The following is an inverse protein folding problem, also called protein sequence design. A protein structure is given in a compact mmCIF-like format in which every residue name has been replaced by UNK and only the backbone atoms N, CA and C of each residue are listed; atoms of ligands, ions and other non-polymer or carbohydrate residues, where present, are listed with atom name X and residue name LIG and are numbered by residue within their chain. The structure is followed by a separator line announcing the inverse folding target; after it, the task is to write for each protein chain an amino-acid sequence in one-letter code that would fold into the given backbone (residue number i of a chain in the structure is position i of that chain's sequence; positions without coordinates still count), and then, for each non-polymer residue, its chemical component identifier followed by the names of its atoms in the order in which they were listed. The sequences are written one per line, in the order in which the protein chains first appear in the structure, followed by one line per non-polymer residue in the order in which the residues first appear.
data_IF_857031789208
#
_entry.id   IF_857031789208
#
_cell.length_a   1.000
_cell.length_b   1.000
_cell.length_c   1.000
_cell.angle_alpha   90.00
_cell.angle_beta   90.00
_cell.angle_gamma   90.00
#
_symmetry.space_group_name_H-M   'P 1'
#
loop_
_entity.id
_entity.type
_entity.pdbx_description
1 polymer ?
#
# COMPACT_ATOMS: atom_id res chain seq x y z
N UNK A 1 9.50 12.07 0.03
CA UNK A 1 10.12 13.69 0.27
C UNK A 1 11.61 13.27 0.03
N UNK A 2 12.51 13.77 0.07
CA UNK A 2 13.86 13.61 0.24
C UNK A 2 14.06 13.98 1.44
N UNK A 3 15.32 13.45 2.15
CA UNK A 3 15.40 13.90 3.67
C UNK A 3 16.66 14.53 3.61
N UNK A 4 17.14 15.51 3.32
CA UNK A 4 18.55 16.23 3.52
C UNK A 4 19.16 15.63 4.23
N UNK A 5 18.66 15.70 5.46
CA UNK A 5 19.23 15.31 6.87
C UNK A 5 20.18 13.66 6.55
N UNK A 6 19.57 13.10 5.48
CA UNK A 6 20.05 11.57 5.77
C UNK A 6 21.51 11.79 4.70
N UNK A 7 21.43 13.11 3.85
CA UNK A 7 22.35 13.16 2.41
C UNK A 7 24.11 12.82 3.40
N UNK A 8 24.97 11.99 2.66
CA UNK A 8 26.87 12.25 3.16
C UNK A 8 26.91 12.68 1.97
N UNK A 9 28.23 13.19 2.51
CA UNK A 9 29.28 13.52 1.56
C UNK A 9 29.67 12.22 0.81
N UNK A 10 30.24 11.93 -0.17
CA UNK A 10 30.92 10.62 0.03
C UNK A 10 32.39 11.21 -1.05
N UNK A 11 33.42 10.52 -0.63
CA UNK A 11 34.42 10.84 -1.39
C UNK A 11 35.46 9.42 -1.51
N UNK A 12 35.59 9.29 -3.11
CA UNK A 12 36.64 8.50 -3.66
C UNK A 12 37.92 8.54 -3.56
N UNK A 13 39.04 7.47 -3.01
CA UNK A 13 40.23 8.26 -2.30
C UNK A 13 40.74 6.90 -3.24
N UNK A 14 42.23 7.25 -3.62
CA UNK A 14 42.89 5.80 -4.13
C UNK A 14 44.33 6.07 -3.52
N UNK A 15 44.29 6.85 -2.34
CA UNK A 15 45.78 7.28 -1.75
C UNK A 15 45.42 6.88 0.11
N UNK A 16 46.28 6.27 0.36
CA UNK A 16 46.28 5.97 2.45
C UNK A 16 46.05 7.23 2.69
N UNK A 17 47.44 8.10 2.56
CA UNK A 17 47.50 9.06 2.87
C UNK A 17 46.18 10.35 2.97
N UNK A 18 45.45 10.53 1.74
CA UNK A 18 44.43 11.22 2.05
C UNK A 18 43.31 10.15 2.50
N UNK A 19 42.96 9.06 2.75
CA UNK A 19 42.07 8.13 3.69
C UNK A 19 42.35 8.80 5.03
N UNK A 20 43.44 8.43 5.44
CA UNK A 20 43.93 8.84 6.84
C UNK A 20 43.75 10.41 7.51
N UNK A 21 43.99 10.87 6.60
CA UNK A 21 43.30 12.42 6.56
C UNK A 21 41.96 12.74 6.55
N UNK A 22 40.89 12.00 6.21
CA UNK A 22 40.02 12.03 6.16
C UNK A 22 39.06 11.34 7.19
N UNK A 23 39.76 10.30 7.35
CA UNK A 23 39.05 9.35 8.70
C UNK A 23 39.70 10.35 9.79
N UNK A 24 40.39 11.02 10.24
CA UNK A 24 40.62 11.89 11.07
C UNK A 24 39.63 13.19 11.16
N UNK A 25 39.18 13.58 10.24
CA UNK A 25 37.89 14.28 10.75
C UNK A 25 36.75 14.41 11.12
N UNK A 26 35.88 15.08 11.97
CA UNK A 26 35.11 15.01 12.82
C UNK A 26 34.09 14.53 12.15
N UNK A 27 33.51 14.82 10.81
CA UNK A 27 32.90 14.86 10.10
C UNK A 27 32.62 13.31 9.31
N UNK A 28 34.05 12.05 9.58
CA UNK A 28 33.67 11.40 9.11
C UNK A 28 32.83 10.07 9.79
N UNK A 29 32.15 9.31 9.10
CA UNK A 29 30.96 8.37 9.18
C UNK A 29 31.47 6.95 9.52
N UNK A 30 31.61 6.74 8.28
CA UNK A 30 32.56 5.35 7.65
C UNK A 30 33.46 5.03 6.35
N UNK A 31 34.05 3.83 6.39
CA UNK A 31 34.95 3.89 4.70
C UNK A 31 33.90 2.49 4.37
N UNK A 32 34.37 2.30 2.95
CA UNK A 32 33.95 1.48 2.24
C UNK A 32 35.18 0.95 1.40
N UNK A 33 36.22 -0.63 1.43
CA UNK A 33 36.84 -0.63 0.31
C UNK A 33 36.07 -1.16 -0.67
N UNK A 34 36.25 -0.59 -1.71
CA UNK A 34 35.60 -1.34 -2.93
C UNK A 34 36.49 -1.66 -3.78
N UNK A 35 37.93 -1.14 -3.91
CA UNK A 35 39.02 -2.48 -4.82
C UNK A 35 40.03 -1.84 -3.65
N UNK A 36 41.00 -2.64 -3.83
CA UNK A 36 42.98 -2.84 -3.29
C UNK A 36 43.02 -1.26 -3.48
N UNK A 37 43.15 -0.68 -4.54
CA UNK A 37 43.74 0.81 -4.83
C UNK A 37 42.66 1.71 -4.82
N UNK A 38 40.77 1.28 -4.27
CA UNK A 38 39.78 2.61 -3.92
C UNK A 38 39.18 2.11 -2.81
N UNK A 39 39.34 3.24 -2.07
CA UNK A 39 38.14 3.13 -0.92
C UNK A 39 36.92 4.34 -1.01
N UNK A 40 35.99 4.21 -0.67
CA UNK A 40 34.79 5.27 -0.46
C UNK A 40 34.64 6.07 0.59
N UNK A 41 35.28 6.90 1.41
CA UNK A 41 34.58 7.54 2.84
C UNK A 41 33.60 8.02 2.66
N UNK A 42 32.45 7.61 3.89
CA UNK A 42 31.52 8.52 3.63
C UNK A 42 31.53 9.57 5.05
N UNK A 43 31.12 10.88 4.25
CA UNK A 43 31.03 11.91 5.79
C UNK A 43 29.44 12.62 6.05
N UNK A 44 29.64 12.69 7.15
CA UNK A 44 28.52 14.01 7.57
C UNK A 44 28.48 15.81 6.99
N UNK A 45 26.99 16.11 6.47
CA UNK A 45 27.12 16.74 6.04
C UNK A 45 27.06 18.51 7.22
N UNK A 46 28.07 19.09 7.76
CA UNK A 46 28.42 20.23 8.87
C UNK A 46 28.03 21.13 8.61
N UNK A 47 26.83 21.44 7.87
CA UNK A 47 25.55 22.16 7.61
C UNK A 47 24.46 21.35 6.30
N UNK A 48 23.32 21.77 6.95
CA UNK A 48 22.15 20.93 6.24
C UNK A 48 21.48 22.60 5.66
N UNK A 49 20.91 22.72 4.80
CA UNK A 49 19.84 23.76 4.54
C UNK A 49 18.29 22.94 4.17
N UNK A 50 17.83 23.18 4.53
CA UNK A 50 16.43 22.74 4.75
C UNK A 50 15.72 23.14 3.65
N UNK A 51 15.97 23.38 2.87
CA UNK A 51 15.42 23.96 0.98
C UNK A 51 14.02 22.62 0.66
N UNK A 52 13.92 21.91 1.35
CA UNK A 52 12.80 20.98 0.85
C UNK A 52 11.32 21.77 1.68
N UNK A 53 10.07 21.42 0.59
CA UNK A 53 8.74 21.47 0.65
C UNK A 53 7.74 20.81 2.10
N UNK A 54 9.20 19.94 3.01
CA UNK A 54 8.62 18.96 3.71
C UNK A 54 7.55 19.22 4.46
N UNK A 55 7.03 20.47 5.16
CA UNK A 55 5.90 20.71 5.37
C UNK A 55 4.55 20.74 4.61
N UNK A 56 4.94 20.98 3.32
CA UNK A 56 3.49 21.52 2.10
C UNK A 56 3.42 19.81 2.02
N UNK A 57 4.41 18.66 2.12
CA UNK A 57 4.01 17.25 1.77
C UNK A 57 3.21 17.01 2.89
N UNK A 58 3.34 17.04 3.98
CA UNK A 58 2.49 16.63 5.01
C UNK A 58 1.56 17.16 5.29
N UNK A 59 0.78 19.00 5.14
CA UNK A 59 -0.58 19.27 5.10
C UNK A 59 -0.77 18.82 3.60
N UNK A 60 -0.53 18.48 2.51
CA UNK A 60 -1.52 17.45 1.19
C UNK A 60 -1.76 16.24 1.81
N UNK A 61 -0.74 15.28 2.84
CA UNK A 61 -1.63 14.14 3.47
C UNK A 61 -2.24 14.11 3.92
N UNK A 62 -2.73 15.15 5.05
CA UNK A 62 -3.54 15.18 5.98
C UNK A 62 -4.78 16.00 5.30
N UNK A 63 -4.77 16.73 4.54
CA UNK A 63 -5.85 17.56 3.96
C UNK A 63 -6.44 15.66 2.93
N UNK A 64 -5.48 15.00 2.23
CA UNK A 64 -6.32 13.83 1.47
C UNK A 64 -7.03 12.75 2.56
N UNK A 65 -6.12 12.97 3.85
CA UNK A 65 -7.03 11.80 4.58
C UNK A 65 -8.28 12.51 5.10
N UNK A 66 -8.69 13.61 5.35
CA UNK A 66 -9.84 14.66 5.76
C UNK A 66 -10.79 14.56 4.76
N UNK A 67 -10.08 14.59 3.60
CA UNK A 67 -11.18 14.38 2.60
C UNK A 67 -12.01 12.84 2.50
N UNK A 68 -10.90 11.63 2.27
CA UNK A 68 -10.98 10.00 2.98
C UNK A 68 -12.22 10.33 3.78
N UNK A 69 -11.95 10.68 5.26
CA UNK A 69 -12.69 10.55 6.58
C UNK A 69 -13.93 11.11 6.57
N UNK A 70 -13.80 12.45 5.60
CA UNK A 70 -15.30 12.76 5.23
C UNK A 70 -16.81 11.97 4.65
N UNK A 71 -15.63 11.30 3.36
CA UNK A 71 -16.54 10.57 2.68
C UNK A 71 -17.06 9.21 3.48
N UNK A 72 -16.24 8.30 4.21
CA UNK A 72 -16.57 7.89 5.15
C UNK A 72 -17.63 8.15 6.49
N UNK A 73 -17.18 8.55 7.12
CA UNK A 73 -17.84 9.13 8.21
C UNK A 73 -19.28 10.08 7.86
N UNK A 74 -19.24 11.19 7.19
CA UNK A 74 -20.22 11.77 6.63
C UNK A 74 -21.23 11.53 5.69
N UNK A 75 -20.38 10.49 4.84
CA UNK A 75 -21.42 10.57 4.09
C UNK A 75 -21.93 9.10 3.79
N UNK A 76 -21.03 7.64 4.16
CA UNK A 76 -21.01 6.02 4.06
C UNK A 76 -21.86 6.20 5.61
N UNK A 77 -20.75 6.45 6.54
CA UNK A 77 -21.61 5.95 7.81
C UNK A 77 -22.68 6.73 8.29
N UNK A 78 -22.83 7.96 7.58
CA UNK A 78 -24.59 8.86 8.14
C UNK A 78 -25.75 7.64 6.92
N UNK A 79 -25.46 7.71 6.35
CA UNK A 79 -26.70 6.83 5.38
C UNK A 79 -26.85 5.51 6.15
N UNK A 80 -25.55 4.82 6.46
CA UNK A 80 -25.64 3.24 6.45
C UNK A 80 -25.26 2.41 7.39
N UNK A 81 -25.20 3.63 8.16
CA UNK A 81 -24.88 3.20 9.91
C UNK A 81 -23.90 1.91 10.13
N UNK A 82 -24.49 1.07 11.13
CA UNK A 82 -23.84 -0.16 10.70
C UNK A 82 -24.11 -1.30 9.94
N UNK A 83 -25.43 -0.66 8.83
CA UNK A 83 -25.04 -1.48 7.91
C UNK A 83 -23.49 -1.72 6.28
N UNK A 84 -22.94 -1.02 7.07
CA UNK A 84 -21.88 -0.40 5.88
C UNK A 84 -20.39 -0.81 6.74
N UNK A 85 -20.08 -2.21 6.71
CA UNK A 85 -18.64 -2.49 7.05
C UNK A 85 -17.59 -2.07 5.95
N UNK A 86 -16.26 -1.34 6.47
CA UNK A 86 -15.53 -1.27 5.98
C UNK A 86 -14.49 -2.23 5.87
N UNK A 87 -14.51 -2.92 4.52
CA UNK A 87 -13.35 -3.88 4.23
C UNK A 87 -11.87 -3.56 3.78
N UNK A 88 -11.86 -2.75 3.26
CA UNK A 88 -10.24 -2.28 3.51
C UNK A 88 -10.23 -0.63 2.74
N UNK A 89 -8.91 -0.37 3.19
CA UNK A 89 -8.23 0.95 2.53
C UNK A 89 -6.70 0.86 2.20
N UNK A 90 -7.03 1.68 1.07
CA UNK A 90 -5.23 2.21 0.36
C UNK A 90 -5.50 3.41 -0.12
N UNK A 91 -4.85 4.34 0.78
CA UNK A 91 -4.85 5.77 0.12
C UNK A 91 -5.73 6.44 -0.24
N UNK A 92 -6.08 6.00 -1.06
CA UNK A 92 -7.17 6.75 -2.13
C UNK A 92 -8.68 5.97 -2.18
N UNK A 93 -8.17 4.65 -1.93
CA UNK A 93 -9.20 3.15 -1.86
C UNK A 93 -10.07 3.01 -0.76
N UNK A 94 -11.61 2.95 -0.81
CA UNK A 94 -12.42 2.38 0.06
C UNK A 94 -13.06 1.27 -0.46
N UNK A 95 -12.90 0.22 0.31
CA UNK A 95 -13.82 -0.84 -0.27
C UNK A 95 -15.15 -1.43 0.93
N UNK A 96 -16.36 -1.25 0.32
CA UNK A 96 -17.04 -1.51 1.72
C UNK A 96 -18.03 -3.06 1.29
N UNK A 97 -18.43 -3.76 1.99
CA UNK A 97 -19.46 -4.51 1.99
C UNK A 97 -20.93 -3.44 2.96
N UNK A 98 -21.68 -3.24 2.17
CA UNK A 98 -23.06 -2.70 2.28
C UNK A 98 -24.39 -3.52 2.17
N UNK A 99 -25.16 -3.23 3.34
CA UNK A 99 -26.63 -3.66 3.00
C UNK A 99 -27.63 -2.98 2.64
N UNK A 100 -28.09 -3.13 1.65
CA UNK A 100 -29.28 -2.19 0.91
C UNK A 100 -29.99 -2.57 0.07
N UNK A 101 -30.88 -2.31 -0.96
CA UNK A 101 -32.10 -3.07 -1.72
C UNK A 101 -30.99 -2.24 -2.89
N UNK A 102 -30.63 -1.89 -3.21
CA UNK A 102 -30.01 -0.87 -4.39
C UNK A 102 -28.85 0.32 -4.62
N UNK A 103 -27.93 -0.54 -4.23
CA UNK A 103 -26.52 0.91 -4.18
C UNK A 103 -26.52 1.72 -5.31
N UNK A 104 -26.71 1.66 -6.17
CA UNK A 104 -26.98 2.30 -7.77
C UNK A 104 -27.81 3.13 -6.73
N UNK A 105 -28.88 3.27 -6.69
CA UNK A 105 -30.24 3.82 -6.49
C UNK A 105 -29.40 5.11 -5.71
N UNK A 106 -28.94 4.54 -4.52
CA UNK A 106 -28.40 4.96 -3.22
C UNK A 106 -27.65 6.17 -3.65
N UNK A 107 -26.41 5.70 -4.64
CA UNK A 107 -25.54 6.10 -5.51
C UNK A 107 -25.66 7.53 -5.79
N UNK A 108 -27.08 7.45 -6.77
CA UNK A 108 -28.06 8.56 -8.00
C UNK A 108 -28.47 9.55 -7.09
N UNK A 109 -28.54 9.26 -5.81
CA UNK A 109 -29.20 10.25 -4.74
C UNK A 109 -28.21 11.42 -4.25
N UNK A 110 -27.37 10.76 -4.85
CA UNK A 110 -26.00 11.85 -4.01
C UNK A 110 -24.81 12.05 -5.39
N UNK A 111 -25.87 11.75 -7.13
CA UNK A 111 -24.22 11.63 -7.71
C UNK A 111 -22.88 12.93 -7.74
N UNK A 112 -23.19 13.86 -6.94
CA UNK A 112 -22.13 14.89 -7.08
C UNK A 112 -20.76 14.71 -6.00
N UNK A 113 -21.42 13.57 -5.61
CA UNK A 113 -19.84 12.88 -5.12
C UNK A 113 -19.40 12.34 -6.26
N UNK A 114 -20.28 11.39 -6.78
CA UNK A 114 -19.49 10.33 -7.11
C UNK A 114 -19.09 10.83 -8.45
N UNK A 115 -17.69 9.63 -9.29
CA UNK A 115 -17.45 9.96 -10.49
C UNK A 115 -18.01 8.70 -11.57
N UNK A 116 -18.82 8.94 -12.73
CA UNK A 116 -19.70 8.11 -12.88
C UNK A 116 -19.27 7.85 -14.41
N UNK A 117 -18.00 8.23 -14.73
CA UNK A 117 -17.97 8.74 -16.53
C UNK A 117 -17.47 7.54 -16.94
N UNK A 118 -17.10 6.64 -16.00
CA UNK A 118 -16.31 4.91 -16.97
C UNK A 118 -17.84 4.14 -16.80
N UNK A 119 -18.48 4.16 -16.28
CA UNK A 119 -19.67 3.44 -16.62
C UNK A 119 -20.35 2.85 -17.72
N UNK A 120 -20.71 1.86 -18.48
CA UNK A 120 -21.60 1.76 -19.15
C UNK A 120 -22.76 2.61 -19.79
N UNK A 121 -22.36 2.91 -21.34
CA UNK A 121 -23.10 4.17 -21.82
C UNK A 121 -24.86 4.21 -21.33
N UNK A 122 -24.86 2.69 -21.84
CA UNK A 122 -26.57 2.14 -21.81
C UNK A 122 -27.07 2.42 -20.11
N UNK A 123 -25.62 2.49 -19.03
CA UNK A 123 -26.20 2.50 -17.76
C UNK A 123 -26.67 3.83 -17.39
N UNK A 124 -27.82 3.52 -16.46
CA UNK A 124 -28.89 4.82 -15.84
C UNK A 124 -27.91 5.89 -15.33
N UNK A 125 -27.08 5.51 -14.29
CA UNK A 125 -25.85 6.54 -13.87
C UNK A 125 -24.88 6.92 -14.45
N UNK A 126 -24.44 6.75 -15.97
CA UNK A 126 -23.38 7.54 -16.71
C UNK A 126 -23.72 8.73 -16.88
N UNK A 127 -22.61 9.03 -16.43
CA UNK A 127 -22.54 10.73 -16.63
C UNK A 127 -21.40 11.64 -16.26
N UNK A 128 -20.73 11.81 -17.53
CA UNK A 128 -19.52 12.94 -17.29
C UNK A 128 -19.13 14.27 -16.70
N UNK A 129 -20.15 14.46 -15.60
CA UNK A 129 -20.28 15.62 -14.70
C UNK A 129 -19.30 15.80 -14.03
N UNK A 130 -18.73 14.27 -13.65
CA UNK A 130 -17.79 14.50 -12.29
C UNK A 130 -16.23 13.83 -13.10
N UNK A 131 -16.01 13.70 -14.22
CA UNK A 131 -15.40 13.40 -15.04
C UNK A 131 -13.87 13.53 -14.11
N UNK A 132 -13.51 13.11 -13.88
CA UNK A 132 -11.96 13.81 -13.29
C UNK A 132 -11.85 14.72 -12.12
N UNK A 133 -12.91 14.49 -11.25
CA UNK A 133 -13.22 16.26 -11.19
C UNK A 133 -12.48 15.74 -9.66
N UNK A 134 -11.57 16.81 -8.93
CA UNK A 134 -11.43 16.18 -7.83
C UNK A 134 -12.57 16.78 -6.40
N UNK A 135 -11.78 15.65 -5.57
CA UNK A 135 -12.51 15.09 -4.69
C UNK A 135 -14.31 14.39 -4.91
N UNK A 136 -14.35 14.01 -5.89
CA UNK A 136 -15.62 12.79 -6.40
C UNK A 136 -14.62 11.44 -6.51
N UNK A 137 -15.48 10.72 -5.73
CA UNK A 137 -14.96 9.15 -5.79
C UNK A 137 -15.65 8.29 -6.79
N UNK A 138 -14.50 7.89 -7.80
CA UNK A 138 -14.97 6.51 -8.60
C UNK A 138 -15.06 5.31 -8.35
N UNK A 139 -16.30 4.64 -8.86
CA UNK A 139 -16.52 3.03 -8.58
C UNK A 139 -15.39 2.58 -9.66
N UNK A 140 -14.74 2.16 -8.77
CA UNK A 140 -13.35 1.17 -9.79
C UNK A 140 -14.07 0.12 -10.08
N UNK A 141 -14.72 -0.89 -10.00
CA UNK A 141 -15.64 -2.04 -10.45
C UNK A 141 -16.72 -1.39 -12.19
N UNK A 142 -16.70 0.17 -12.11
CA UNK A 142 -17.70 0.38 -13.39
C UNK A 142 -18.91 -0.04 -13.14
N UNK A 143 -19.80 -0.53 -12.26
CA UNK A 143 -21.18 -0.74 -11.88
C UNK A 143 -20.93 -2.39 -11.86
N UNK A 144 -20.18 -3.31 -11.80
CA UNK A 144 -19.79 -4.56 -11.38
C UNK A 144 -19.59 -5.17 -9.98
N UNK A 145 -20.44 -5.55 -9.57
CA UNK A 145 -20.66 -6.10 -8.17
C UNK A 145 -19.48 -6.67 -7.48
N UNK A 146 -19.20 -6.83 -6.70
CA UNK A 146 -18.21 -7.62 -6.20
C UNK A 146 -19.16 -9.00 -5.29
N UNK A 147 -18.77 -9.87 -5.43
CA UNK A 147 -19.28 -11.27 -5.17
C UNK A 147 -18.36 -11.71 -4.08
N UNK A 148 -17.84 -11.75 -4.04
CA UNK A 148 -16.63 -12.11 -2.47
C UNK A 148 -15.40 -11.30 -2.67
N UNK A 149 -15.03 -11.09 -1.61
CA UNK A 149 -13.47 -10.39 -1.32
C UNK A 149 -13.18 -10.86 -0.28
N UNK A 150 -11.39 -11.15 -0.55
CA UNK A 150 -10.97 -11.75 0.63
C UNK A 150 -9.88 -10.50 1.01
N UNK A 151 -9.62 -10.14 2.14
CA UNK A 151 -8.54 -9.35 2.66
C UNK A 151 -7.82 -9.74 3.41
N UNK A 152 -6.65 -10.44 3.06
CA UNK A 152 -5.46 -11.13 4.16
C UNK A 152 -4.53 -10.39 5.12
N UNK A 153 -4.15 -9.11 4.49
CA UNK A 153 -3.65 -7.98 4.74
C UNK A 153 -3.56 -6.90 4.39
N UNK A 154 -2.79 -5.87 4.08
CA UNK A 154 -2.27 -4.41 3.80
C UNK A 154 -1.92 -4.86 2.64
N UNK A 155 -2.56 -4.54 1.62
CA UNK A 155 -1.67 -4.33 0.10
C UNK A 155 -2.04 -5.93 -0.26
N UNK A 156 -2.47 -6.70 0.36
CA UNK A 156 -2.33 -8.19 -0.18
C UNK A 156 -4.42 -8.63 -0.08
N UNK A 157 -4.96 -9.08 -1.60
CA UNK A 157 -6.43 -9.24 -1.46
C UNK A 157 -6.50 -9.77 -2.28
N UNK A 158 -8.26 -9.97 -3.04
CA UNK A 158 -8.35 -10.33 -3.93
C UNK A 158 -10.10 -10.14 -3.90
N UNK A 159 -10.47 -9.47 -5.32
CA UNK A 159 -11.69 -9.37 -5.36
C UNK A 159 -12.37 -10.07 -6.46
N UNK A 160 -14.06 -10.85 -6.13
CA UNK A 160 -14.60 -11.18 -7.05
C UNK A 160 -15.13 -10.77 -7.94
N UNK A 161 -15.56 -10.57 -9.10
CA UNK A 161 -16.68 -10.22 -10.00
C UNK A 161 -17.26 -11.43 -10.58
N UNK A 162 -18.37 -10.59 -11.26
CA UNK A 162 -18.76 -11.62 -12.50
C UNK A 162 -18.04 -12.17 -13.95
N UNK A 163 -17.10 -10.68 -14.29
CA UNK A 163 -16.36 -11.27 -15.66
C UNK A 163 -15.18 -11.56 -15.01
N UNK A 164 -14.16 -11.39 -13.61
CA UNK A 164 -12.72 -11.45 -13.30
C UNK A 164 -12.54 -11.44 -11.72
N UNK A 165 -11.34 -11.73 -11.78
CA UNK A 165 -10.59 -11.87 -10.40
C UNK A 165 -9.51 -10.32 -10.50
N UNK A 166 -9.93 -9.45 -9.55
CA UNK A 166 -8.76 -8.76 -8.80
C UNK A 166 -8.00 -9.37 -8.03
N UNK A 167 -6.71 -9.36 -8.10
CA UNK A 167 -5.49 -9.87 -7.29
C UNK A 167 -4.40 -8.56 -6.91
N UNK A 168 -4.14 -8.53 -5.49
CA UNK A 168 -2.94 -7.55 -5.22
C UNK A 168 -2.69 -8.43 -3.77
N UNK A 169 -1.35 -8.59 -4.23
CA UNK A 169 -0.09 -8.99 -3.58
C UNK A 169 1.36 -8.61 -3.30
N UNK A 170 1.61 -7.52 -1.93
CA UNK A 170 2.54 -6.75 -2.21
C UNK A 170 3.85 -7.53 -2.13
N UNK A 171 4.44 -7.63 -3.34
CA UNK A 171 6.27 -8.11 -3.20
C UNK A 171 6.76 -9.49 -3.85
N UNK A 172 5.19 -9.80 -4.71
CA UNK A 172 5.03 -11.29 -5.41
C UNK A 172 5.42 -10.19 -6.24
N UNK A 173 5.93 -10.93 -7.61
CA UNK A 173 6.04 -10.52 -8.91
C UNK A 173 4.43 -10.64 -9.85
N UNK A 174 4.05 -9.96 -10.94
CA UNK A 174 3.25 -9.57 -11.42
C UNK A 174 2.88 -10.62 -12.32
N UNK A 175 3.53 -11.46 -12.99
CA UNK A 175 3.88 -12.58 -13.66
C UNK A 175 3.01 -14.01 -12.52
N UNK A 176 3.91 -14.16 -11.82
CA UNK A 176 3.71 -14.80 -10.64
C UNK A 176 2.21 -14.53 -10.18
N UNK A 177 1.79 -13.29 -9.95
CA UNK A 177 -0.13 -13.40 -9.75
C UNK A 177 -0.69 -13.41 -10.81
N UNK A 178 -0.73 -13.61 -11.81
CA UNK A 178 -1.34 -13.74 -13.57
C UNK A 178 -1.62 -15.19 -13.52
N UNK A 179 -0.52 -15.52 -13.44
CA UNK A 179 -0.19 -17.07 -14.06
C UNK A 179 -0.51 -18.31 -12.88
N UNK A 180 -0.37 -17.71 -11.44
CA UNK A 180 -0.08 -18.96 -10.54
C UNK A 180 -1.27 -18.80 -9.19
N UNK A 181 -1.51 -17.52 -9.13
CA UNK A 181 -2.51 -17.21 -8.17
C UNK A 181 -3.94 -16.96 -8.27
N UNK A 182 -4.91 -17.46 -7.99
CA UNK A 182 -6.38 -17.59 -8.27
C UNK A 182 -7.09 -16.85 -7.23
N UNK A 183 -8.36 -16.44 -6.94
CA UNK A 183 -8.96 -16.32 -5.87
C UNK A 183 -9.28 -17.24 -4.71
N UNK A 184 -9.32 -18.51 -5.19
CA UNK A 184 -9.29 -19.51 -4.54
C UNK A 184 -7.92 -19.95 -3.59
N UNK A 185 -7.06 -19.49 -3.69
CA UNK A 185 -5.88 -19.68 -3.45
C UNK A 185 -5.77 -18.30 -2.05
N UNK A 186 -6.57 -17.38 -2.20
CA UNK A 186 -6.54 -16.37 -1.39
C UNK A 186 -7.81 -16.93 -0.17
N UNK A 187 -8.79 -17.15 -0.26
CA UNK A 187 -9.45 -17.87 0.25
C UNK A 187 -9.05 -18.82 1.48
N UNK A 188 -8.19 -20.23 0.30
CA UNK A 188 -7.81 -21.19 1.23
C UNK A 188 -6.74 -20.87 1.91
N UNK A 189 -5.63 -19.63 1.64
CA UNK A 189 -5.14 -19.51 2.83
C UNK A 189 -5.44 -18.47 4.13
N UNK A 190 -6.97 -17.45 3.87
CA UNK A 190 -7.35 -17.41 5.00
C UNK A 190 -8.10 -18.59 5.87
N UNK A 191 -8.14 -19.50 5.13
CA UNK A 191 -9.34 -20.72 5.62
C UNK A 191 -8.18 -21.35 6.46
N UNK A 192 -7.16 -22.06 6.09
CA UNK A 192 -6.19 -22.89 6.68
C UNK A 192 -5.07 -22.04 7.59
N UNK A 193 -5.27 -20.57 7.81
CA UNK A 193 -4.14 -20.05 8.29
C UNK A 193 -2.48 -20.35 7.68
N UNK A 194 -2.51 -20.49 6.88
CA UNK A 194 -1.28 -21.34 6.03
C UNK A 194 -0.90 -20.13 5.12
N UNK A 195 0.84 -19.81 4.90
CA UNK A 195 1.35 -19.09 3.84
C UNK A 195 1.58 -20.00 3.13
N UNK A 196 1.64 -19.19 1.82
CA UNK A 196 2.20 -20.03 0.51
C UNK A 196 3.52 -19.24 0.09
N UNK A 197 4.37 -20.06 -0.41
CA UNK A 197 5.51 -19.42 -1.40
C UNK A 197 5.43 -20.04 -2.88
N UNK A 198 6.41 -18.71 -3.39
CA UNK A 198 6.32 -18.72 -5.19
C UNK A 198 7.98 -19.02 -5.36
N UNK A 199 8.21 -19.36 -6.26
CA UNK A 199 9.38 -19.26 -7.06
C UNK A 199 8.86 -17.87 -7.90
N UNK A 200 9.74 -16.84 -7.91
CA UNK A 200 9.84 -15.68 -8.79
C UNK A 200 11.74 -15.16 -9.44
N UNK A 201 11.47 -14.79 -10.20
CA UNK A 201 12.70 -14.18 -11.02
C UNK A 201 13.11 -12.86 -10.87
N UNK A 202 14.03 -12.28 -10.36
CA UNK A 202 14.48 -10.59 -9.91
C UNK A 202 15.87 -10.38 -10.72
N UNK A 203 15.90 -9.18 -10.81
CA UNK A 203 17.11 -8.44 -10.82
C UNK A 203 17.51 -8.05 -9.64
N UNK A 204 18.74 -8.68 -9.05
CA UNK A 204 19.67 -8.12 -8.06
C UNK A 204 20.82 -6.98 -8.03
N UNK A 205 21.22 -6.30 -7.59
CA UNK A 205 22.67 -5.79 -7.79
C UNK A 205 23.32 -5.54 -6.73
N UNK A 206 24.39 -6.30 -6.41
CA UNK A 206 25.25 -6.75 -5.29
C UNK A 206 26.93 -6.21 -6.15
N UNK A 207 27.11 -5.17 -5.02
CA UNK A 207 28.59 -4.93 -5.56
C UNK A 207 28.74 -4.35 -6.99
N UNK A 208 27.58 -3.61 -8.00
CA UNK A 208 27.65 -2.94 -8.63
C UNK A 208 27.65 -3.68 -9.81
N UNK A 209 27.29 -5.16 -9.90
CA UNK A 209 27.29 -6.22 -10.38
C UNK A 209 25.46 -6.32 -10.41
N UNK A 210 25.33 -6.84 -11.70
CA UNK A 210 23.46 -7.23 -11.98
C UNK A 210 23.70 -8.41 -12.17
N UNK A 211 22.98 -9.22 -10.95
CA UNK A 211 22.84 -10.70 -11.39
C UNK A 211 20.92 -11.43 -11.58
N UNK A 212 20.46 -12.27 -12.17
CA UNK A 212 19.37 -12.72 -12.62
C UNK A 212 19.14 -14.13 -11.64
N UNK A 213 18.44 -13.22 -10.42
CA UNK A 213 18.60 -14.68 -9.04
C UNK A 213 16.97 -15.29 -9.18
N UNK A 214 17.06 -16.61 -8.88
CA UNK A 214 15.77 -17.15 -8.55
C UNK A 214 15.66 -17.11 -6.89
N UNK A 215 14.16 -16.74 -6.46
CA UNK A 215 14.19 -16.80 -5.29
C UNK A 215 12.72 -17.27 -4.56
N UNK A 216 12.94 -18.39 -4.09
CA UNK A 216 11.53 -18.41 -3.34
C UNK A 216 11.41 -17.78 -2.05
N UNK A 217 10.38 -17.45 -2.51
CA UNK A 217 9.61 -16.14 -1.14
C UNK A 217 7.82 -16.56 -0.93
N UNK A 218 7.39 -16.44 0.18
CA UNK A 218 6.56 -16.28 0.89
C UNK A 218 5.21 -15.26 -0.34
N UNK A 219 4.44 -15.77 -0.86
CA UNK A 219 3.54 -14.98 -1.58
C UNK A 219 2.45 -14.90 -0.73
N UNK A 220 1.08 -15.84 -0.36
CA UNK A 220 0.50 -15.10 0.27
C UNK A 220 0.50 -15.40 2.05
N UNK A 221 -0.25 -14.63 2.66
CA UNK A 221 0.30 -14.79 4.14
C UNK A 221 -0.74 -14.45 4.78
N UNK A 222 -1.99 -15.22 5.65
CA UNK A 222 -2.76 -14.55 6.26
C UNK A 222 -2.68 -13.75 7.71
N UNK A 223 -1.55 -13.70 8.24
CA UNK A 223 -0.78 -13.29 9.34
C UNK A 223 -0.63 -12.01 9.16
N UNK A 224 -1.19 -11.19 9.85
CA UNK A 224 -1.07 -9.37 9.65
C UNK A 224 -0.39 -9.05 11.23
N UNK A 225 0.54 -8.24 10.61
CA UNK A 225 1.37 -8.56 11.87
C UNK A 225 0.92 -6.88 12.57
N UNK A 226 0.01 -6.45 12.16
CA UNK A 226 -0.61 -4.45 11.82
C UNK A 226 -1.71 -5.04 12.94
N UNK A 227 -2.62 -6.04 12.97
CA UNK A 227 -4.20 -5.97 13.24
C UNK A 227 -3.97 -7.44 14.28
N UNK A 228 -5.04 -6.65 15.44
CA UNK A 228 -5.36 -8.43 15.95
C UNK A 228 -6.28 -8.81 15.16
N UNK A 229 -6.14 -9.88 15.06
CA UNK A 229 -7.25 -11.23 14.35
C UNK A 229 -8.21 -11.68 14.98
N UNK A 230 -9.35 -11.71 15.04
CA UNK A 230 -10.86 -12.33 16.15
C UNK A 230 -10.51 -13.62 15.92
N UNK A 231 -11.32 -14.45 16.50
CA UNK A 231 -11.39 -15.92 17.06
C UNK A 231 -11.84 -16.94 15.25
N UNK A 232 -13.25 -15.49 14.93
CA UNK A 232 -13.82 -16.16 13.50
C UNK A 232 -12.37 -16.33 12.70
N UNK A 233 -11.48 -15.64 12.64
CA UNK A 233 -10.25 -15.43 11.79
C UNK A 233 -10.52 -14.56 10.62
N UNK A 234 -11.30 -13.70 10.48
CA UNK A 234 -12.04 -12.66 9.35
C UNK A 234 -11.55 -11.46 9.89
N UNK A 235 -12.67 -11.27 11.10
CA UNK A 235 -13.18 -9.51 11.85
C UNK A 235 -11.67 -9.52 12.38
N UNK A 236 -11.11 -8.10 12.09
CA UNK A 236 -9.79 -7.58 12.65
C UNK A 236 -10.02 -5.96 13.43
N UNK A 237 -9.35 -6.41 14.70
CA UNK A 237 -9.30 -5.00 15.00
C UNK A 237 -7.76 -4.29 14.74
N UNK A 238 -7.55 -3.29 15.31
CA UNK A 238 -6.46 -1.99 15.37
C UNK A 238 -5.98 -2.57 16.76
N UNK A 239 -4.44 -2.81 17.01
CA UNK A 239 -4.10 -3.17 18.29
C UNK A 239 -4.45 -1.59 19.37
N UNK A 240 -4.97 -2.07 20.80
CA UNK A 240 -5.35 -0.79 21.20
C UNK A 240 -6.56 -0.61 21.32
N UNK A 241 -7.36 -1.08 20.53
CA UNK A 241 -8.68 -1.33 20.23
C UNK A 241 -9.57 -1.77 21.84
N UNK A 242 -10.81 -0.91 22.37
CA UNK A 242 -11.66 -1.38 23.55
C UNK A 242 -12.19 -2.43 23.21
N UNK A 243 -12.44 -3.06 22.28
CA UNK A 243 -13.36 -4.46 22.16
C UNK A 243 -11.90 -5.49 22.27
N UNK A 244 -10.71 -4.76 22.52
CA UNK A 244 -9.86 -6.68 22.40
C UNK A 244 -9.20 -6.55 23.90
N UNK A 245 -10.00 -7.58 24.82
CA UNK A 245 -10.01 -7.56 26.29
C UNK A 245 -8.41 -7.65 26.42
N UNK A 246 -8.12 -7.16 27.22
CA UNK A 246 -6.83 -7.12 28.08
C UNK A 246 -6.13 -8.41 28.71
N UNK A 247 -6.83 -8.98 29.04
CA UNK A 247 -7.14 -10.48 29.88
C UNK A 247 -6.36 -11.53 29.38
N UNK A 248 -6.05 -11.56 28.17
CA UNK A 248 -5.89 -12.58 27.17
C UNK A 248 -4.11 -12.37 26.51
N UNK A 249 -3.34 -11.98 26.76
CA UNK A 249 -2.08 -12.14 26.61
C UNK A 249 -1.10 -13.07 27.58
#
# INVERSE_FOLDING_TARGET
MENVRKHSNVQLVTSEKQAKKLVAAPTFKRFKIITDSLAALEKIKSCITLNRPIYIGFVILELSKVLMYNFHYNHIKKRFMDKANLLFTDTDSLTYEIETDDIYKDMGENLDVYDTSDYPQDHALYSEKNKKRIGCFKDEMNSKPIIEFVGLRAKMYSMLTPDSEKKTAKGVSKVVIQQKLKHSNYLQCLKENKSTKENMVLIKSENHDIYTVRQNKTALSSFDDKRYILDDNIGTFAYGHYKINENQI
#
